data_IF_726373486630
#
_entry.id   IF_726373486630
#
_cell.length_a   1.000
_cell.length_b   1.000
_cell.length_c   1.000
_cell.angle_alpha   90.00
_cell.angle_beta   90.00
_cell.angle_gamma   90.00
#
_symmetry.space_group_name_H-M   'P 1'
#
loop_
_entity.id
_entity.type
_entity.pdbx_description
1 polymer ?
#
# COMPACT_ATOMS: atom_id res chain seq x y z
N UNK A 1 -3.89 -6.81 -4.80
CA UNK A 1 -3.69 -5.83 -4.94
C UNK A 1 -2.37 -5.92 -6.11
N UNK A 2 -1.13 -6.50 -5.58
CA UNK A 2 0.17 -6.47 -6.69
C UNK A 2 -0.09 -6.83 -7.67
N UNK A 3 -0.33 -8.17 -7.48
CA UNK A 3 -1.08 -9.00 -8.93
C UNK A 3 -1.44 -8.02 -9.69
N UNK A 4 -2.86 -7.49 -9.34
CA UNK A 4 -3.74 -6.46 -10.04
C UNK A 4 -3.26 -5.83 -10.96
N UNK A 5 -2.62 -4.29 -10.13
CA UNK A 5 -0.88 -3.66 -10.57
C UNK A 5 -0.17 -3.84 -11.70
N UNK A 6 0.27 -5.14 -11.04
CA UNK A 6 1.72 -5.52 -12.11
C UNK A 6 1.30 -6.77 -13.09
N UNK A 7 0.57 -7.54 -12.64
CA UNK A 7 0.04 -8.48 -13.39
C UNK A 7 1.18 -9.78 -13.34
N UNK A 8 1.82 -9.68 -11.94
CA UNK A 8 3.08 -10.43 -11.47
C UNK A 8 2.88 -10.84 -10.25
N UNK A 9 3.41 -12.09 -9.69
CA UNK A 9 2.87 -12.34 -8.40
C UNK A 9 4.26 -11.86 -7.31
N UNK A 10 3.82 -11.52 -5.93
CA UNK A 10 4.58 -10.89 -4.98
C UNK A 10 5.01 -12.17 -4.00
N UNK A 11 6.81 -12.05 -4.64
CA UNK A 11 7.19 -12.74 -3.60
C UNK A 11 8.44 -12.64 -3.23
N UNK A 12 8.61 -11.57 -2.29
CA UNK A 12 10.00 -10.77 -2.12
C UNK A 12 10.83 -12.04 -1.22
N UNK A 13 12.18 -11.82 -1.45
CA UNK A 13 12.85 -12.44 -0.61
C UNK A 13 13.50 -12.34 0.24
N UNK A 14 13.90 -12.50 1.64
CA UNK A 14 14.43 -11.74 2.94
C UNK A 14 14.94 -10.80 2.64
N UNK A 15 15.69 -11.02 1.97
CA UNK A 15 17.37 -9.32 1.59
C UNK A 15 15.95 -8.34 0.79
N UNK A 16 15.41 -8.60 0.11
CA UNK A 16 13.90 -7.55 -0.37
C UNK A 16 13.25 -7.00 0.50
N UNK A 17 12.54 -7.71 1.39
CA UNK A 17 11.65 -7.04 2.81
C UNK A 17 12.17 -6.36 3.27
N UNK A 18 13.73 -6.79 3.64
CA UNK A 18 14.59 -5.70 4.43
C UNK A 18 15.11 -4.74 3.44
N UNK A 19 15.35 -4.53 2.56
CA UNK A 19 15.71 -3.26 1.59
C UNK A 19 14.29 -3.11 0.76
N UNK A 20 13.06 -2.92 0.90
CA UNK A 20 12.05 -3.13 0.33
C UNK A 20 11.70 -1.43 0.11
N UNK A 21 12.61 -0.34 0.48
CA UNK A 21 12.24 0.89 0.82
C UNK A 21 12.95 1.13 -0.26
N UNK A 22 14.44 0.52 -1.11
CA UNK A 22 15.21 0.68 -1.70
C UNK A 22 14.57 0.25 -3.27
N UNK A 23 14.12 -1.00 -2.77
CA UNK A 23 13.66 -1.89 -4.42
C UNK A 23 12.91 -0.40 -5.56
N UNK A 24 13.49 -0.53 -6.81
CA UNK A 24 12.98 0.27 -7.71
C UNK A 24 12.32 -0.31 -8.97
N UNK A 25 11.20 -0.39 -9.27
CA UNK A 25 10.00 -1.24 -9.88
C UNK A 25 10.23 -0.23 -11.23
N UNK A 26 10.31 -1.00 -12.76
CA UNK A 26 10.00 -0.29 -14.02
C UNK A 26 9.93 -1.53 -15.12
N UNK A 27 8.99 -0.83 -15.73
CA UNK A 27 8.85 -1.63 -16.75
C UNK A 27 9.89 -2.13 -18.08
N UNK A 28 10.96 -1.39 -18.06
CA UNK A 28 12.07 -1.60 -19.11
C UNK A 28 13.15 -1.78 -17.75
N UNK A 29 14.15 -2.20 -18.32
CA UNK A 29 15.56 -2.22 -17.30
C UNK A 29 15.86 -0.57 -17.53
N UNK A 30 16.56 0.04 -16.62
CA UNK A 30 17.11 1.54 -16.18
C UNK A 30 15.98 2.58 -16.48
N UNK A 31 14.18 2.27 -16.60
CA UNK A 31 13.10 2.86 -15.99
C UNK A 31 12.87 2.62 -14.50
N UNK A 32 12.11 3.61 -14.04
CA UNK A 32 11.86 3.61 -12.69
C UNK A 32 10.28 3.93 -12.68
N UNK A 33 9.33 3.44 -12.38
CA UNK A 33 7.85 3.90 -11.77
C UNK A 33 8.00 4.02 -10.45
N UNK A 34 7.95 5.03 -9.90
CA UNK A 34 7.58 5.73 -8.48
C UNK A 34 6.80 5.33 -7.34
N UNK A 35 5.31 5.41 -9.07
CA UNK A 35 4.42 5.10 -8.52
C UNK A 35 4.03 3.57 -7.48
N UNK A 36 4.46 3.05 -8.74
CA UNK A 36 4.37 0.65 -8.34
C UNK A 36 5.64 0.74 -7.54
N UNK A 37 7.17 1.68 -7.45
CA UNK A 37 7.48 0.89 -6.31
C UNK A 37 7.25 1.56 -4.86
N UNK A 38 6.57 2.44 -4.96
CA UNK A 38 6.14 2.75 -3.57
C UNK A 38 4.75 1.95 -3.26
N UNK A 39 4.16 1.41 -4.67
CA UNK A 39 2.97 0.43 -3.87
C UNK A 39 3.91 -0.87 -3.41
N UNK A 40 4.82 -0.95 -3.97
CA UNK A 40 5.80 -2.09 -3.63
C UNK A 40 6.04 -2.26 -2.36
N UNK A 41 6.87 -1.12 -1.88
CA UNK A 41 7.63 -0.67 -0.92
C UNK A 41 6.48 -0.71 0.51
N UNK A 42 5.19 -0.19 0.35
CA UNK A 42 3.89 -0.07 1.49
C UNK A 42 3.57 -1.47 1.30
N UNK A 43 3.58 -2.22 0.12
CA UNK A 43 2.52 -3.79 0.44
C UNK A 43 3.41 -5.18 1.56
N UNK A 44 4.92 -4.70 1.28
CA UNK A 44 6.18 -5.36 1.92
C UNK A 44 6.22 -5.41 3.46
N UNK A 45 6.05 -3.49 3.24
CA UNK A 45 6.49 -3.39 4.77
C UNK A 45 4.94 -3.57 5.77
N UNK A 46 4.10 -2.96 5.56
CA UNK A 46 2.70 -3.68 6.20
C UNK A 46 2.77 -4.87 6.52
N UNK A 47 2.91 -5.74 5.35
CA UNK A 47 2.71 -7.15 5.62
C UNK A 47 3.58 -8.15 6.44
N UNK A 48 4.97 -7.35 6.73
CA UNK A 48 6.52 -7.68 7.49
C UNK A 48 5.72 -7.09 8.72
N UNK A 49 4.99 -6.14 8.76
CA UNK A 49 4.55 -5.36 10.14
C UNK A 49 3.55 -6.51 11.17
N UNK A 50 2.57 -6.42 10.13
CA UNK A 50 1.51 -7.88 10.94
C UNK A 50 1.93 -9.12 10.89
N UNK A 51 2.78 -9.50 10.07
CA UNK A 51 3.30 -11.06 10.35
C UNK A 51 3.98 -10.75 12.22
N UNK A 52 4.81 -9.52 11.79
CA UNK A 52 5.81 -9.65 13.32
C UNK A 52 4.59 -9.12 14.26
N UNK A 53 3.70 -8.48 13.89
CA UNK A 53 2.61 -7.84 15.43
C UNK A 53 1.84 -9.34 16.01
N UNK A 54 1.30 -10.32 14.50
CA UNK A 54 0.46 -11.70 15.13
C UNK A 54 1.45 -12.06 15.61
N UNK A 55 2.83 -12.61 15.49
CA UNK A 55 3.76 -13.28 16.20
C UNK A 55 3.71 -12.79 17.58
N UNK A 56 3.72 -11.65 17.91
CA UNK A 56 4.32 -11.11 19.11
C UNK A 56 2.81 -11.13 19.90
N UNK A 57 1.75 -10.76 19.67
CA UNK A 57 0.28 -11.25 20.29
C UNK A 57 0.70 -12.51 20.67
N UNK A 58 0.60 -13.54 19.87
CA UNK A 58 0.88 -15.27 20.20
C UNK A 58 1.57 -15.19 21.11
N UNK A 59 2.79 -15.38 21.06
CA UNK A 59 3.95 -15.13 21.78
C UNK A 59 4.14 -14.44 23.14
N UNK A 60 4.03 -13.12 23.00
CA UNK A 60 3.94 -12.60 24.05
C UNK A 60 2.06 -12.01 25.32
N UNK A 61 1.84 -11.84 24.10
CA UNK A 61 -0.03 -11.95 24.99
C UNK A 61 -0.91 -13.00 24.66
N UNK A 62 0.16 -14.37 24.82
CA UNK A 62 -0.61 -15.54 24.68
C UNK A 62 -1.98 -15.37 24.28
N UNK A 63 -2.22 -14.69 22.95
CA UNK A 63 -3.58 -15.03 22.09
C UNK A 63 -3.38 -16.07 21.39
N UNK A 64 -4.52 -16.95 20.97
CA UNK A 64 -4.57 -17.80 20.10
C UNK A 64 -4.53 -17.26 18.89
N UNK A 65 -4.28 -18.12 17.89
CA UNK A 65 -3.56 -17.82 16.41
C UNK A 65 -4.71 -17.15 16.01
N UNK A 66 -4.48 -15.39 14.98
CA UNK A 66 -5.63 -15.09 14.18
C UNK A 66 -6.23 -15.62 13.23
N UNK A 67 -7.53 -15.67 12.97
CA UNK A 67 -8.15 -16.80 12.19
C UNK A 67 -7.68 -15.91 10.55
N UNK A 68 -7.79 -16.76 9.48
CA UNK A 68 -6.98 -16.10 7.90
C UNK A 68 -8.53 -14.87 7.96
N UNK A 69 -9.80 -14.69 8.03
CA UNK A 69 -10.35 -13.61 7.91
C UNK A 69 -9.75 -12.86 8.79
N UNK A 70 -9.54 -13.02 9.65
CA UNK A 70 -9.01 -11.52 10.74
C UNK A 70 -7.99 -11.54 9.79
N UNK A 71 -6.79 -11.59 9.86
CA UNK A 71 -5.23 -11.70 9.49
C UNK A 71 -5.94 -10.50 8.12
N UNK A 72 -7.01 -10.92 6.87
CA UNK A 72 -7.46 -10.80 5.80
C UNK A 72 -7.86 -9.25 6.26
N UNK A 73 -8.79 -9.14 7.43
CA UNK A 73 -9.28 -8.39 7.58
C UNK A 73 -8.61 -6.53 8.06
N UNK A 74 -7.82 -7.37 8.89
CA UNK A 74 -6.82 -6.24 9.87
C UNK A 74 -5.66 -5.44 8.89
N UNK A 75 -5.40 -6.76 7.74
CA UNK A 75 -4.43 -6.17 6.23
C UNK A 75 -4.98 -5.19 5.78
N UNK A 76 -6.19 -5.50 4.90
CA UNK A 76 -7.09 -4.50 4.04
C UNK A 76 -7.18 -3.48 4.92
N UNK A 77 -7.32 -3.17 6.65
CA UNK A 77 -7.47 -1.64 7.09
C UNK A 77 -6.09 -1.32 7.46
N UNK A 78 -5.02 -2.01 7.27
CA UNK A 78 -3.78 -1.31 7.13
C UNK A 78 -3.07 -0.61 5.81
N UNK A 79 -3.77 -1.71 4.95
CA UNK A 79 -3.30 -0.51 3.91
C UNK A 79 -4.51 0.60 3.37
N UNK A 80 -5.71 0.07 3.66
CA UNK A 80 -6.80 1.53 3.66
C UNK A 80 -6.34 2.28 4.60
N UNK A 81 -5.42 2.79 5.59
CA UNK A 81 -5.21 3.42 6.64
C UNK A 81 -3.94 4.41 5.95
N UNK A 82 -2.84 3.14 4.81
CA UNK A 82 -1.44 4.44 3.83
C UNK A 82 -2.59 4.88 2.39
N UNK A 83 -3.25 4.10 2.31
CA UNK A 83 -4.36 4.95 1.38
C UNK A 83 -5.45 6.63 1.65
N UNK A 84 -5.21 6.77 2.58
CA UNK A 84 -5.96 7.44 3.43
C UNK A 84 -4.58 8.59 3.88
N UNK A 85 -4.46 8.17 4.33
CA UNK A 85 -2.81 8.73 4.98
C UNK A 85 -2.19 9.75 3.62
N UNK A 86 -2.05 8.88 2.39
CA UNK A 86 -1.69 9.31 1.10
C UNK A 86 -2.34 10.56 0.43
N UNK A 87 -3.70 9.91 1.08
CA UNK A 87 -4.76 11.27 0.45
C UNK A 87 -4.97 12.43 1.12
N UNK A 88 -4.43 12.42 2.18
CA UNK A 88 -4.82 13.65 3.40
C UNK A 88 -3.24 13.92 3.11
N UNK A 89 -2.37 13.76 3.03
CA UNK A 89 -0.95 14.36 2.59
C UNK A 89 -0.83 14.64 1.26
N UNK A 90 -1.88 14.28 0.26
CA UNK A 90 -1.67 15.19 -1.14
C UNK A 90 -2.60 16.63 -1.16
N UNK A 91 -3.56 16.64 0.10
CA UNK A 91 -4.17 17.74 0.13
C UNK A 91 -3.40 18.65 0.21
N UNK A 92 -3.48 19.80 -1.11
CA UNK A 92 -3.04 21.45 -1.30
C UNK A 92 -3.76 22.03 -0.28
N UNK A 93 -4.49 22.19 -0.19
CA UNK A 93 -5.39 23.13 0.51
C UNK A 93 -5.06 23.22 1.84
N UNK A 94 -5.04 21.84 3.04
CA UNK A 94 -4.52 21.65 4.22
C UNK A 94 -2.87 21.73 4.50
N UNK A 95 -2.54 21.54 3.42
CA UNK A 95 -0.43 21.21 3.29
C UNK A 95 0.07 22.24 2.85
N UNK A 96 -0.32 23.03 1.52
CA UNK A 96 0.23 24.19 0.53
C UNK A 96 1.23 23.16 0.07
N UNK A 97 2.26 24.18 0.03
CA UNK A 97 3.60 23.94 -0.73
C UNK A 97 3.95 22.45 0.26
N UNK A 98 4.25 21.85 1.05
CA UNK A 98 4.47 20.96 1.80
C UNK A 98 3.77 19.69 1.24
N UNK A 99 2.53 19.82 0.91
CA UNK A 99 1.60 18.76 0.30
C UNK A 99 2.66 17.74 -0.92
N UNK A 100 2.15 16.20 -0.27
CA UNK A 100 2.76 15.76 -1.71
C UNK A 100 2.19 15.48 -2.90
N UNK A 101 2.73 15.57 -3.96
CA UNK A 101 2.21 15.49 -5.11
C UNK A 101 1.01 14.63 -5.68
N UNK A 102 0.08 14.98 -5.70
CA UNK A 102 -1.24 14.29 -6.41
C UNK A 102 -0.80 13.12 -6.94
N UNK A 103 0.05 13.30 -8.08
CA UNK A 103 0.49 12.50 -9.57
C UNK A 103 1.09 11.24 -8.53
N UNK A 104 1.42 11.39 -7.48
CA UNK A 104 2.62 10.87 -7.08
C UNK A 104 1.36 9.59 -6.16
N UNK A 105 0.41 10.12 -5.54
CA UNK A 105 -0.61 9.05 -4.72
C UNK A 105 -1.54 8.71 -5.71
N UNK A 106 -1.75 9.37 -6.89
CA UNK A 106 -2.64 8.49 -8.05
C UNK A 106 -1.75 7.25 -9.12
N UNK A 107 -0.38 7.55 -9.08
CA UNK A 107 -0.12 6.67 -9.83
C UNK A 107 0.55 5.36 -8.81
N UNK A 108 0.52 5.72 -7.38
CA UNK A 108 0.84 4.68 -6.36
C UNK A 108 -0.38 3.64 -6.14
N UNK A 109 -1.84 4.32 -5.96
CA UNK A 109 -3.29 3.56 -5.78
C UNK A 109 -3.35 3.29 -7.07
N UNK A 110 -2.94 3.78 -8.35
CA UNK A 110 -3.59 3.59 -9.95
C UNK A 110 -3.76 1.81 -10.17
N UNK A 111 -5.05 0.97 -10.14
CA UNK A 111 -5.01 -0.28 -10.60
C UNK A 111 -5.32 -1.33 -9.10
N UNK A 112 -5.01 -0.42 -8.37
CA UNK A 112 -5.62 -1.17 -6.43
C UNK A 112 -6.62 -1.00 -6.06
N UNK A 113 -7.50 -0.02 -6.51
CA UNK A 113 -8.69 0.71 -5.84
C UNK A 113 -10.17 -0.49 -5.94
N UNK A 114 -10.93 0.35 -5.36
CA UNK A 114 -12.53 -0.58 -5.40
C UNK A 114 -13.19 -0.01 -6.33
N UNK A 115 -13.69 -0.54 -7.57
CA UNK A 115 -14.62 0.28 -7.90
C UNK A 115 -13.80 1.46 -8.94
N UNK A 116 -12.73 1.15 -9.35
CA UNK A 116 -11.82 2.21 -9.63
C UNK A 116 -12.55 3.08 -11.29
N UNK A 117 -13.07 2.33 -11.83
CA UNK A 117 -13.56 2.42 -12.97
C UNK A 117 -14.93 3.52 -12.76
N UNK A 118 -15.40 3.84 -11.47
CA UNK A 118 -16.78 4.59 -11.20
C UNK A 118 -16.05 6.18 -10.10
N UNK A 119 -14.77 5.91 -10.32
CA UNK A 119 -13.93 7.37 -9.60
C UNK A 119 -13.44 8.38 -10.54
N UNK A 120 -13.28 9.51 -10.49
CA UNK A 120 -12.82 10.55 -11.10
C UNK A 120 -11.09 10.11 -11.30
N UNK A 121 -11.02 10.60 -12.57
CA UNK A 121 -8.93 10.30 -12.31
C UNK A 121 -8.28 11.26 -11.60
N UNK A 122 -8.87 12.00 -10.60
CA UNK A 122 -8.51 12.88 -9.52
C UNK A 122 -9.02 12.53 -8.39
N UNK A 123 -9.42 11.55 -7.34
CA UNK A 123 -10.22 10.82 -6.55
C UNK A 123 -9.54 11.29 -5.18
N UNK A 124 -8.43 11.80 -5.28
CA UNK A 124 -8.14 12.17 -3.84
C UNK A 124 -9.19 13.00 -3.10
N UNK A 125 -9.61 13.46 -3.74
CA UNK A 125 -10.98 14.34 -2.72
C UNK A 125 -12.90 13.95 -2.77
N UNK A 126 -12.60 12.50 -2.89
CA UNK A 126 -13.46 11.71 -2.95
C UNK A 126 -13.84 11.08 -1.58
N UNK A 127 -15.39 10.95 -1.12
CA UNK A 127 -15.59 10.31 -0.07
C UNK A 127 -15.25 8.58 -0.23
N UNK A 128 -14.89 7.91 0.42
CA UNK A 128 -14.93 6.45 0.42
C UNK A 128 -14.55 6.09 0.14
N UNK A 129 -13.03 6.22 -0.72
CA UNK A 129 -12.04 5.26 -1.83
C UNK A 129 -11.32 4.33 -0.62
N UNK A 130 -11.50 3.31 -1.44
CA UNK A 130 -10.78 1.45 -0.72
C UNK A 130 -10.11 0.79 -1.62
N UNK A 131 -9.43 0.21 -1.11
CA UNK A 131 -8.25 -0.66 -1.96
C UNK A 131 -9.22 -1.67 -2.06
N UNK A 132 -9.12 -2.77 -3.14
CA UNK A 132 -10.01 -3.73 -3.34
C UNK A 132 -9.08 -4.21 -5.07
#
# INVERSE_FOLDING_TARGET
>A
LWLKKTKNPLRPLIGEIMACALIKQGSKPGTTDKGTSRLYRILVSESAHLIWRLRNERRIQGKDPASEREITMRWMKAINLRLELDREMADRQKWGRKAAPKSLTLKTWRGVLLNEDTLPDDWIGESQVLVG
#
